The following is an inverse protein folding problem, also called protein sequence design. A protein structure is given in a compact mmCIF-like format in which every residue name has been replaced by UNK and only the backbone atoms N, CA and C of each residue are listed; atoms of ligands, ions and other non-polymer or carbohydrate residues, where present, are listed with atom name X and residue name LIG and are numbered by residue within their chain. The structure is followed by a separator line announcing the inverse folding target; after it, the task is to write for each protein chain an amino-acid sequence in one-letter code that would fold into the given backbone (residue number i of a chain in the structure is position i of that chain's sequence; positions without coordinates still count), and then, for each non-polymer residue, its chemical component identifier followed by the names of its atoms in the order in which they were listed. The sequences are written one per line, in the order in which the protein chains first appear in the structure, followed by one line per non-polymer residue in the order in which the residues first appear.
data_IF_747386429332
#
_entry.id   IF_747386429332
#
_cell.length_a   1.000
_cell.length_b   1.000
_cell.length_c   1.000
_cell.angle_alpha   90.00
_cell.angle_beta   90.00
_cell.angle_gamma   90.00
#
_symmetry.space_group_name_H-M   'P 1'
#
loop_
_entity.id
_entity.type
_entity.pdbx_description
1 polymer ?
#
# COMPACT_ATOMS: atom_id res chain seq x y z
N UNK A 1 -17.66 2.65 -16.88
CA UNK A 1 -16.41 3.96 -15.92
C UNK A 1 -17.72 3.79 -14.58
N UNK A 2 -17.31 2.97 -13.75
CA UNK A 2 -17.65 2.65 -12.22
C UNK A 2 -16.94 2.75 -11.15
N UNK A 3 -17.51 3.72 -10.25
CA UNK A 3 -16.73 3.10 -8.97
C UNK A 3 -17.45 3.33 -8.46
N UNK A 4 -17.77 2.03 -7.44
CA UNK A 4 -18.55 0.99 -6.12
C UNK A 4 -17.95 0.82 -5.36
N UNK A 5 -19.09 0.91 -4.09
CA UNK A 5 -18.70 0.56 -2.72
C UNK A 5 -19.95 -0.25 -2.28
N UNK A 6 -19.43 -1.11 -1.24
CA UNK A 6 -20.53 -1.43 -0.46
C UNK A 6 -20.21 -2.01 0.76
N UNK A 7 -20.95 -1.85 1.72
CA UNK A 7 -21.07 -2.25 3.14
C UNK A 7 -21.69 -3.47 3.23
N UNK A 8 -21.66 -4.52 3.60
CA UNK A 8 -22.00 -6.17 3.58
C UNK A 8 -21.58 -6.79 4.95
N UNK A 9 -22.48 -8.28 4.67
CA UNK A 9 -21.92 -9.32 5.65
C UNK A 9 -21.78 -10.65 5.10
N UNK A 10 -20.85 -11.18 5.26
CA UNK A 10 -20.26 -12.26 4.75
C UNK A 10 -20.85 -13.35 6.00
N UNK A 11 -21.25 -14.67 5.58
CA UNK A 11 -21.87 -15.66 6.60
C UNK A 11 -20.93 -16.81 5.75
N UNK A 12 -20.28 -17.57 7.01
CA UNK A 12 -19.53 -18.81 6.93
C UNK A 12 -19.96 -19.90 7.88
N UNK A 13 -20.30 -21.07 7.54
CA UNK A 13 -21.03 -22.22 8.12
C UNK A 13 -19.25 -22.62 8.49
N UNK A 14 -19.42 -23.06 10.29
CA UNK A 14 -18.04 -23.19 10.71
C UNK A 14 -18.35 -24.50 10.45
N UNK A 15 -17.28 -25.34 10.18
CA UNK A 15 -16.70 -26.87 9.79
C UNK A 15 -16.68 -27.90 10.92
N UNK A 16 -16.16 -26.97 11.71
CA UNK A 16 -16.11 -27.47 13.39
C UNK A 16 -17.29 -28.13 13.70
N UNK A 17 -18.64 -27.06 13.63
CA UNK A 17 -20.19 -27.60 14.28
C UNK A 17 -20.92 -28.82 13.72
N UNK A 18 -20.21 -29.21 11.85
CA UNK A 18 -20.94 -30.27 11.29
C UNK A 18 -20.63 -31.37 12.30
N UNK A 19 -19.83 -31.60 12.84
CA UNK A 19 -19.93 -33.01 14.13
C UNK A 19 -20.70 -33.28 15.59
N UNK A 20 -21.21 -31.94 15.83
CA UNK A 20 -21.98 -31.73 17.16
C UNK A 20 -23.11 -31.41 16.41
N UNK A 21 -24.10 -32.32 16.10
CA UNK A 21 -25.70 -31.70 15.58
C UNK A 21 -26.46 -32.79 16.90
N UNK A 22 -25.74 -31.75 18.03
CA UNK A 22 -27.04 -31.66 19.16
C UNK A 22 -26.75 -30.46 19.72
N UNK A 23 -27.79 -29.62 19.70
CA UNK A 23 -28.46 -28.66 20.55
C UNK A 23 -27.77 -27.72 21.11
N UNK A 24 -26.63 -27.12 20.39
CA UNK A 24 -26.41 -25.81 19.99
C UNK A 24 -27.18 -24.55 19.33
N UNK A 25 -27.25 -23.56 19.74
CA UNK A 25 -27.94 -22.39 19.62
C UNK A 25 -27.12 -22.11 18.03
N UNK A 26 -28.10 -22.06 17.23
CA UNK A 26 -28.37 -21.87 15.60
C UNK A 26 -27.13 -20.64 15.35
N UNK A 27 -26.99 -19.78 15.68
CA UNK A 27 -25.91 -18.50 16.16
C UNK A 27 -24.54 -18.94 15.97
N UNK A 28 -24.30 -20.62 16.74
CA UNK A 28 -22.48 -20.97 17.08
C UNK A 28 -22.69 -21.25 15.61
N UNK A 29 -23.11 -21.43 14.40
CA UNK A 29 -23.06 -22.33 13.52
C UNK A 29 -22.32 -21.00 12.13
N UNK A 30 -23.18 -20.59 12.31
CA UNK A 30 -22.44 -19.81 11.35
C UNK A 30 -21.40 -17.95 11.95
N UNK A 31 -20.30 -18.04 11.69
CA UNK A 31 -19.64 -17.03 11.78
C UNK A 31 -19.67 -16.02 11.23
N UNK A 32 -19.65 -14.79 11.19
CA UNK A 32 -20.71 -13.66 10.66
C UNK A 32 -19.46 -12.26 10.21
N UNK A 33 -19.03 -11.82 9.34
CA UNK A 33 -17.81 -10.97 9.39
C UNK A 33 -18.71 -9.46 7.92
N UNK A 34 -18.33 -8.59 8.94
CA UNK A 34 -18.86 -7.27 8.13
C UNK A 34 -17.26 -6.92 6.83
N UNK A 35 -17.84 -6.67 5.82
CA UNK A 35 -16.61 -6.39 4.29
C UNK A 35 -17.11 -4.82 4.63
N UNK A 36 -16.12 -4.32 3.68
CA UNK A 36 -16.38 -2.98 2.98
C UNK A 36 -15.81 -3.18 1.58
N UNK A 37 -16.62 -3.65 0.50
CA UNK A 37 -15.72 -3.90 -0.83
C UNK A 37 -15.79 -2.51 -1.51
N UNK A 38 -14.80 -2.18 -2.38
CA UNK A 38 -14.26 -1.62 -3.35
C UNK A 38 -13.87 -1.91 -4.42
N UNK A 39 -14.83 -1.17 -5.73
CA UNK A 39 -15.05 -1.78 -7.10
C UNK A 39 -14.31 -0.88 -8.17
N UNK A 40 -13.85 -0.88 -9.06
CA UNK A 40 -12.66 0.24 -10.00
C UNK A 40 -13.20 -0.19 -11.17
N UNK A 41 -13.49 0.37 -12.23
CA UNK A 41 -13.65 -0.17 -13.21
C UNK A 41 -13.79 1.02 -14.53
N UNK A 42 -12.99 1.02 -16.04
CA UNK A 42 -13.31 2.16 -17.00
C UNK A 42 -12.25 3.07 -16.49
N UNK A 43 -12.73 4.83 -17.40
CA UNK A 43 -11.36 5.26 -17.58
C UNK A 43 -11.61 6.17 -15.83
N UNK A 44 -10.31 7.12 -15.63
CA UNK A 44 -10.12 7.38 -14.68
C UNK A 44 -10.64 8.75 -14.61
N UNK A 45 -10.75 9.79 -15.37
CA UNK A 45 -11.44 10.98 -15.17
C UNK A 45 -12.79 10.61 -16.38
N UNK A 46 -13.35 11.50 -16.03
CA UNK A 46 -14.50 11.94 -17.47
C UNK A 46 -14.29 12.21 -18.36
N UNK A 47 -14.94 12.44 -19.37
CA UNK A 47 -14.46 12.02 -20.86
C UNK A 47 -14.54 13.85 -21.10
N UNK A 48 -13.37 14.58 -21.03
CA UNK A 48 -12.72 15.97 -21.58
C UNK A 48 -12.03 16.37 -22.52
N UNK A 49 -11.82 17.47 -22.73
CA UNK A 49 -10.91 17.52 -24.06
C UNK A 49 -9.60 17.69 -24.05
N UNK A 50 -9.24 17.77 -22.29
CA UNK A 50 -7.88 18.31 -21.51
C UNK A 50 -7.01 16.80 -21.75
N UNK A 51 -5.71 17.11 -22.21
CA UNK A 51 -4.79 15.86 -22.05
C UNK A 51 -4.80 15.42 -21.12
N UNK A 52 -5.10 13.81 -21.38
CA UNK A 52 -4.99 12.83 -20.37
C UNK A 52 -5.88 12.55 -19.34
N UNK A 53 -7.22 13.05 -20.43
CA UNK A 53 -8.52 12.40 -19.86
C UNK A 53 -8.97 10.91 -19.67
N UNK A 54 -7.76 10.51 -21.21
CA UNK A 54 -8.31 8.78 -21.32
C UNK A 54 -7.63 7.86 -20.61
N UNK A 55 -7.30 8.30 -19.60
CA UNK A 55 -6.11 7.36 -18.84
C UNK A 55 -7.56 6.23 -18.29
N UNK A 56 -7.09 5.18 -18.19
CA UNK A 56 -7.88 3.86 -17.25
C UNK A 56 -7.53 3.88 -16.04
N UNK A 57 -8.55 3.51 -14.98
CA UNK A 57 -8.17 2.97 -13.76
C UNK A 57 -6.90 2.20 -14.14
N UNK A 58 -6.32 2.07 -13.18
CA UNK A 58 -5.27 0.96 -12.76
C UNK A 58 -5.06 0.52 -10.91
N UNK A 59 -4.28 -0.65 -10.97
CA UNK A 59 -4.08 -0.89 -9.31
C UNK A 59 -3.73 0.49 -8.34
N UNK A 60 -3.08 1.15 -9.03
CA UNK A 60 -2.32 2.18 -8.04
C UNK A 60 -3.60 2.98 -7.56
N UNK A 61 -4.54 3.27 -9.18
CA UNK A 61 -5.94 4.24 -8.63
C UNK A 61 -6.49 3.65 -7.33
N UNK A 62 -6.71 2.19 -7.39
CA UNK A 62 -7.39 1.52 -6.49
C UNK A 62 -6.26 1.69 -5.20
N UNK A 63 -5.07 1.45 -4.88
CA UNK A 63 -4.82 1.31 -3.97
C UNK A 63 -4.39 3.12 -3.16
N UNK A 64 -4.94 4.06 -4.40
CA UNK A 64 -4.86 5.34 -3.73
C UNK A 64 -5.84 5.70 -2.76
N UNK A 65 -7.49 5.04 -3.46
CA UNK A 65 -8.24 5.21 -2.68
C UNK A 65 -8.54 4.06 -1.47
N UNK A 66 -7.48 2.97 -1.12
CA UNK A 66 -7.32 2.39 -0.01
C UNK A 66 -6.59 3.43 0.73
N UNK A 67 -5.57 3.55 0.58
CA UNK A 67 -4.45 3.68 1.73
C UNK A 67 -5.17 5.72 2.09
N UNK A 68 -5.62 6.40 1.35
CA UNK A 68 -6.33 7.02 1.75
C UNK A 68 -7.63 7.13 3.03
N UNK A 69 -8.40 6.16 2.76
CA UNK A 69 -9.36 5.64 3.54
C UNK A 69 -8.70 5.13 4.66
N UNK A 70 -7.56 4.52 4.66
CA UNK A 70 -6.84 3.95 5.79
C UNK A 70 -6.32 5.46 6.79
N UNK A 71 -5.62 5.87 6.07
CA UNK A 71 -5.36 7.24 6.71
C UNK A 71 -6.43 7.76 7.31
N UNK A 72 -7.54 7.91 6.50
CA UNK A 72 -8.95 8.55 6.97
C UNK A 72 -9.32 8.28 8.59
N UNK A 73 -9.34 6.56 8.55
CA UNK A 73 -9.44 5.99 9.78
C UNK A 73 -8.30 5.96 10.57
N UNK A 74 -6.81 6.70 10.63
CA UNK A 74 -5.77 7.13 11.48
C UNK A 74 -5.34 5.57 11.09
N UNK A 75 -5.32 4.96 10.83
CA UNK A 75 -4.43 3.65 10.32
C UNK A 75 -2.87 3.85 9.51
N UNK A 76 -2.15 3.84 10.22
CA UNK A 76 -0.62 3.37 9.97
C UNK A 76 0.53 2.75 10.01
N UNK A 77 1.22 1.97 9.51
CA UNK A 77 2.23 1.26 10.06
C UNK A 77 1.77 -0.42 9.88
N UNK A 78 1.05 -0.63 8.50
CA UNK A 78 1.03 -1.67 8.39
C UNK A 78 1.81 -1.87 7.16
N UNK A 79 1.73 -4.01 7.19
CA UNK A 79 2.85 -4.52 6.53
C UNK A 79 1.87 -4.85 5.09
N UNK A 80 2.98 -4.41 3.67
CA UNK A 80 2.21 -5.41 2.44
C UNK A 80 3.00 -6.77 2.88
N UNK A 81 2.23 -7.73 2.04
CA UNK A 81 2.42 -9.28 1.31
C UNK A 81 1.59 -9.01 0.33
N UNK A 82 2.59 -9.80 -0.67
CA UNK A 82 1.79 -10.25 -1.79
C UNK A 82 1.20 -11.27 -2.09
N UNK A 83 -0.55 -11.58 -2.65
CA UNK A 83 -1.11 -12.62 -2.58
C UNK A 83 -0.86 -13.27 -4.06
N UNK A 84 -1.17 -14.66 -4.52
CA UNK A 84 -1.62 -15.10 -5.59
C UNK A 84 -2.40 -15.87 -5.61
N UNK A 85 -4.27 -15.65 -5.11
CA UNK A 85 -4.94 -16.31 -4.72
C UNK A 85 -6.42 -15.97 -5.20
N UNK A 86 -7.79 -16.93 -5.82
CA UNK A 86 -8.76 -16.03 -6.06
C UNK A 86 -9.43 -15.44 -5.26
N UNK A 87 -10.25 -14.53 -5.67
CA UNK A 87 -10.28 -13.97 -6.96
C UNK A 87 -9.85 -13.06 -7.70
N UNK A 88 -7.98 -12.92 -7.36
CA UNK A 88 -7.31 -11.95 -7.59
C UNK A 88 -6.61 -12.89 -8.89
N UNK A 89 -6.22 -11.98 -9.74
CA UNK A 89 -5.15 -12.49 -10.91
C UNK A 89 -3.51 -12.01 -10.39
N UNK A 90 -3.54 -10.74 -8.94
CA UNK A 90 -2.41 -10.53 -8.38
C UNK A 90 -2.95 -9.68 -7.49
N UNK A 91 -2.93 -9.67 -5.97
CA UNK A 91 -3.49 -8.68 -5.05
C UNK A 91 -2.07 -8.30 -3.62
N UNK A 92 -2.17 -7.38 -3.34
CA UNK A 92 -1.68 -6.85 -1.97
C UNK A 92 -2.51 -7.28 -0.97
N UNK A 93 -2.12 -7.65 0.13
CA UNK A 93 -2.68 -7.90 1.64
C UNK A 93 -1.91 -6.45 2.49
N UNK A 94 -2.67 -5.80 2.80
CA UNK A 94 -2.42 -5.16 4.41
C UNK A 94 -2.66 -5.27 5.42
N UNK A 95 -1.77 -5.38 6.24
CA UNK A 95 -2.18 -6.12 7.76
C UNK A 95 -1.01 -5.61 8.56
N UNK A 96 -1.37 -5.98 10.05
CA UNK A 96 -0.73 -5.82 11.35
C UNK A 96 -0.52 -7.35 11.69
N UNK A 97 0.98 -8.06 11.92
CA UNK A 97 0.73 -9.38 12.31
C UNK A 97 -0.28 -10.28 11.22
N UNK A 98 -0.97 -10.81 12.31
CA UNK A 98 -1.83 -11.59 12.12
C UNK A 98 -3.11 -11.44 11.50
N UNK A 99 -3.53 -9.18 11.47
CA UNK A 99 -4.67 -9.05 11.83
C UNK A 99 -4.70 -8.39 10.12
N UNK A 100 -5.51 -9.14 9.34
CA UNK A 100 -5.14 -8.21 8.22
C UNK A 100 -6.76 -7.09 8.01
N UNK A 101 -6.52 -6.27 7.26
CA UNK A 101 -7.20 -4.68 7.03
C UNK A 101 -8.01 -4.95 6.05
N UNK A 102 -7.00 -4.99 5.07
CA UNK A 102 -7.67 -4.90 3.34
C UNK A 102 -6.67 -5.98 2.08
N UNK A 103 -7.57 -6.41 1.68
CA UNK A 103 -6.82 -6.88 0.36
C UNK A 103 -7.35 -6.47 -0.88
N UNK A 104 -6.25 -5.68 -1.77
CA UNK A 104 -6.80 -5.15 -2.67
C UNK A 104 -6.10 -6.04 -4.25
N UNK A 105 -6.51 -5.99 -5.40
CA UNK A 105 -6.08 -6.06 -6.40
C UNK A 105 -7.03 -6.15 -7.79
N UNK A 106 -5.92 -7.17 -8.61
CA UNK A 106 -6.82 -6.84 -10.20
C UNK A 106 -7.43 -8.53 -10.22
N UNK A 107 -9.28 -8.34 -10.45
CA UNK A 107 -10.17 -9.38 -10.48
C UNK A 107 -9.01 -10.56 -11.31
N UNK A 108 -9.07 -11.41 -11.34
CA UNK A 108 -9.38 -12.59 -12.55
C UNK A 108 -9.65 -12.50 -13.69
N UNK A 109 -8.72 -12.23 -15.22
CA UNK A 109 -10.03 -12.56 -16.44
C UNK A 109 -10.63 -13.51 -16.27
N UNK A 110 -10.29 -14.43 -16.13
CA UNK A 110 -11.19 -15.75 -16.30
C UNK A 110 -12.44 -15.27 -15.41
N UNK A 111 -12.57 -15.11 -14.75
CA UNK A 111 -13.77 -14.03 -13.78
C UNK A 111 -14.88 -13.71 -14.40
N UNK A 112 -13.89 -12.06 -14.94
CA UNK A 112 -14.52 -11.31 -15.56
C UNK A 112 -15.55 -11.59 -17.04
N UNK A 113 -14.67 -13.07 -17.96
CA UNK A 113 -14.85 -13.34 -18.81
C UNK A 113 -16.52 -13.88 -18.53
N UNK A 114 -16.40 -14.81 -17.49
CA UNK A 114 -17.88 -15.31 -17.32
C UNK A 114 -19.05 -14.55 -16.59
N UNK A 115 -18.81 -13.35 -16.23
CA UNK A 115 -19.85 -12.56 -16.16
C UNK A 115 -19.67 -11.52 -17.55
N UNK A 116 -19.04 -11.94 -18.49
CA UNK A 116 -19.42 -10.88 -19.95
C UNK A 116 -18.62 -9.17 -19.36
N UNK A 117 -17.89 -9.31 -18.58
CA UNK A 117 -16.78 -8.08 -18.40
C UNK A 117 -15.84 -7.99 -18.90
N UNK A 118 -16.07 -6.93 -19.98
CA UNK A 118 -14.69 -6.63 -20.97
C UNK A 118 -13.82 -5.96 -20.25
N UNK A 119 -14.13 -5.08 -19.41
CA UNK A 119 -13.04 -4.09 -18.96
C UNK A 119 -12.46 -4.24 -17.74
N UNK A 120 -11.04 -4.20 -17.23
CA UNK A 120 -10.35 -4.47 -15.92
C UNK A 120 -11.12 -4.33 -14.95
N UNK A 121 -11.36 -4.63 -13.87
CA UNK A 121 -11.98 -4.66 -12.62
C UNK A 121 -11.00 -4.75 -11.38
N UNK A 122 -10.64 -3.46 -10.62
CA UNK A 122 -9.76 -3.71 -9.55
C UNK A 122 -10.96 -3.60 -8.41
N UNK A 123 -10.43 -4.60 -7.32
CA UNK A 123 -11.09 -4.71 -6.24
C UNK A 123 -10.58 -5.01 -5.03
N UNK A 124 -11.26 -4.09 -4.29
CA UNK A 124 -10.64 -4.59 -2.63
C UNK A 124 -11.66 -4.73 -1.78
N UNK A 125 -11.47 -5.39 -0.42
CA UNK A 125 -11.91 -5.95 0.56
C UNK A 125 -11.28 -5.86 1.73
N UNK A 126 -12.27 -5.17 2.07
CA UNK A 126 -11.82 -4.14 3.82
C UNK A 126 -12.32 -5.61 5.01
N UNK A 127 -11.78 -5.93 6.02
CA UNK A 127 -12.17 -6.82 7.09
C UNK A 127 -12.71 -5.68 7.88
N UNK A 128 -13.59 -5.38 8.33
CA UNK A 128 -14.11 -4.47 8.27
C UNK A 128 -13.95 -3.83 10.11
N UNK A 129 -14.36 -5.50 10.72
CA UNK A 129 -14.45 -5.85 12.36
C UNK A 129 -13.04 -5.39 12.42
N UNK A 130 -12.20 -5.86 11.64
CA UNK A 130 -10.44 -5.54 11.95
C UNK A 130 -10.09 -3.95 11.91
N UNK A 131 -10.50 -3.60 10.99
CA UNK A 131 -10.53 -1.83 10.65
C UNK A 131 -11.31 -1.17 11.66
N UNK A 132 -12.12 -1.68 12.67
CA UNK A 132 -12.85 -1.15 13.53
C UNK A 132 -11.97 -1.24 14.70
N UNK A 133 -11.53 -2.60 15.25
CA UNK A 133 -10.62 -2.71 16.36
C UNK A 133 -9.32 -1.72 15.88
N UNK A 134 -8.68 -1.87 14.93
CA UNK A 134 -7.18 -1.02 14.64
C UNK A 134 -7.53 0.79 15.25
N UNK A 135 -8.96 1.01 14.96
CA UNK A 135 -9.41 2.55 15.14
C UNK A 135 -9.39 2.77 16.71
N UNK A 136 -10.22 1.75 17.32
CA UNK A 136 -10.52 1.66 18.97
C UNK A 136 -9.23 2.26 19.77
N UNK A 137 -7.87 1.86 19.03
CA UNK A 137 -6.87 2.28 19.56
C UNK A 137 -6.31 3.35 19.36
N UNK A 138 -6.67 4.32 18.24
CA UNK A 138 -6.66 5.53 17.87
C UNK A 138 -6.54 6.85 18.64
N UNK A 139 -5.84 7.93 18.59
CA UNK A 139 -6.00 8.90 19.98
C UNK A 139 -5.82 9.35 18.82
N UNK A 140 -6.70 10.68 18.66
CA UNK A 140 -6.32 11.67 17.90
C UNK A 140 -5.60 12.81 18.40
N UNK A 141 -5.10 13.06 18.01
CA UNK A 141 -3.69 14.18 18.99
C UNK A 141 -3.40 15.56 17.85
N UNK A 142 -3.79 16.36 18.42
CA UNK A 142 -3.13 17.64 17.46
C UNK A 142 -1.57 17.37 17.95
N UNK A 143 -1.58 17.88 16.80
CA UNK A 143 -0.04 18.64 16.56
C UNK A 143 0.21 19.91 15.67
N UNK A 144 1.09 20.63 16.50
CA UNK A 144 1.46 22.19 15.70
C UNK A 144 2.03 21.75 14.78
N UNK A 145 1.62 22.66 12.96
CA UNK A 145 2.30 22.03 12.23
C UNK A 145 3.61 22.88 12.48
N UNK A 146 5.20 22.21 11.79
CA UNK A 146 6.61 22.98 12.20
C UNK A 146 6.21 24.11 11.25
N UNK A 147 7.26 24.84 12.62
CA UNK A 147 7.58 26.00 11.62
C UNK A 147 8.83 25.93 11.20
N UNK A 148 9.66 25.00 11.11
CA UNK A 148 10.98 24.74 10.47
C UNK A 148 10.81 24.45 9.19
N UNK A 149 11.80 24.87 8.21
CA UNK A 149 11.46 24.40 6.60
C UNK A 149 11.96 22.80 6.76
N UNK A 150 11.03 21.77 5.30
CA UNK A 150 11.58 20.79 5.23
C UNK A 150 12.98 20.76 4.24
N UNK A 151 13.80 19.53 4.24
CA UNK A 151 14.76 19.44 3.40
C UNK A 151 14.87 18.23 2.87
N UNK A 152 14.57 18.47 1.49
CA UNK A 152 14.50 16.96 0.39
C UNK A 152 15.86 16.66 -0.08
N UNK A 153 16.21 15.04 -0.11
CA UNK A 153 16.96 14.85 -1.33
C UNK A 153 16.88 14.28 -1.81
N UNK A 154 17.34 13.33 -2.98
CA UNK A 154 16.91 12.40 -3.87
C UNK A 154 18.50 11.53 -4.20
N UNK A 155 17.85 10.35 -4.55
CA UNK A 155 18.98 9.60 -4.28
C UNK A 155 18.46 8.51 -5.88
N UNK A 156 19.10 7.86 -6.80
CA UNK A 156 18.96 6.90 -7.55
C UNK A 156 19.70 5.57 -7.48
N UNK A 157 19.08 4.64 -7.19
CA UNK A 157 19.22 3.48 -6.82
C UNK A 157 18.94 2.28 -7.77
N UNK A 158 20.07 2.15 -8.14
CA UNK A 158 20.38 0.58 -8.85
C UNK A 158 20.10 -0.86 -8.17
N UNK A 159 19.14 -1.88 -8.10
CA UNK A 159 18.66 -2.59 -7.59
C UNK A 159 18.06 -3.69 -8.34
N UNK A 160 18.49 -4.62 -7.60
CA UNK A 160 17.99 -6.22 -8.59
C UNK A 160 16.49 -5.62 -8.53
N UNK A 161 15.45 -6.46 -9.99
CA UNK A 161 14.27 -6.45 -9.82
C UNK A 161 13.46 -6.51 -8.84
N UNK A 162 13.77 -7.73 -8.43
CA UNK A 162 12.73 -8.27 -6.81
C UNK A 162 12.79 -7.41 -5.92
N UNK A 163 13.41 -6.72 -5.47
CA UNK A 163 13.41 -5.51 -4.16
C UNK A 163 12.42 -4.82 -4.33
N UNK A 164 11.96 -4.85 -3.49
CA UNK A 164 10.24 -4.42 -3.35
C UNK A 164 10.85 -2.49 -2.99
N UNK A 165 9.78 -1.67 -3.22
CA UNK A 165 9.79 -0.52 -2.53
C UNK A 165 9.58 -0.03 -1.10
N UNK A 166 8.98 -1.02 -0.62
CA UNK A 166 8.58 -1.44 0.40
C UNK A 166 9.67 -1.56 1.84
N UNK A 167 10.93 -2.53 1.27
CA UNK A 167 11.85 -2.44 1.70
C UNK A 167 12.76 -1.09 1.65
N UNK A 168 12.88 -0.49 0.80
CA UNK A 168 13.92 1.05 0.44
C UNK A 168 12.95 2.06 2.10
N UNK A 169 11.52 1.84 1.97
CA UNK A 169 10.81 2.38 2.80
C UNK A 169 11.21 2.19 4.60
N UNK A 170 10.84 0.78 4.80
CA UNK A 170 10.88 0.44 5.95
C UNK A 170 12.72 0.46 6.31
N UNK A 171 13.54 0.34 5.47
CA UNK A 171 14.77 0.63 5.91
C UNK A 171 15.25 2.25 6.22
N UNK A 172 14.08 2.98 5.13
CA UNK A 172 14.99 4.47 5.36
C UNK A 172 14.11 4.60 6.95
N UNK A 173 12.87 4.18 7.32
CA UNK A 173 12.21 5.15 8.38
C UNK A 173 13.10 4.46 9.89
N UNK A 174 13.52 3.00 9.42
CA UNK A 174 14.35 2.47 10.45
C UNK A 174 15.98 3.62 10.76
N UNK A 175 16.50 3.83 9.69
CA UNK A 175 17.92 4.59 9.90
C UNK A 175 17.45 5.96 9.98
N UNK A 176 16.75 7.08 9.88
CA UNK A 176 16.34 8.03 9.57
C UNK A 176 15.36 8.44 10.68
N UNK A 177 14.63 7.54 11.48
CA UNK A 177 13.68 7.74 12.64
C UNK A 177 12.87 8.95 12.50
N UNK A 178 12.76 9.59 13.43
CA UNK A 178 11.57 10.43 13.50
C UNK A 178 12.00 11.65 12.47
N UNK A 179 13.23 12.21 12.08
CA UNK A 179 13.21 13.18 10.90
C UNK A 179 13.11 12.98 9.52
N UNK A 180 12.75 11.57 9.10
CA UNK A 180 12.28 11.27 7.64
C UNK A 180 10.83 11.48 8.04
N UNK A 181 10.01 12.24 7.04
CA UNK A 181 8.74 12.86 7.37
C UNK A 181 8.08 11.98 6.39
N UNK A 182 8.89 11.83 4.57
CA UNK A 182 8.23 11.33 3.71
C UNK A 182 9.60 10.44 2.73
N UNK A 183 9.11 9.48 2.41
CA UNK A 183 10.05 8.76 1.26
C UNK A 183 9.30 8.52 -0.36
N UNK A 184 9.36 9.18 -1.41
CA UNK A 184 8.52 8.79 -2.38
C UNK A 184 9.05 8.29 -3.45
N UNK A 185 9.28 7.81 -4.44
CA UNK A 185 9.66 7.18 -5.72
C UNK A 185 8.78 8.17 -6.74
N UNK A 186 9.25 8.86 -7.18
CA UNK A 186 9.27 9.63 -8.65
C UNK A 186 9.62 9.47 -9.86
N UNK A 187 10.42 8.10 -9.93
CA UNK A 187 10.64 7.62 -11.22
C UNK A 187 11.03 6.16 -11.37
N UNK A 188 10.98 5.34 -11.76
CA UNK A 188 11.47 4.06 -12.53
C UNK A 188 11.95 3.92 -13.79
N UNK A 189 13.33 3.56 -13.88
CA UNK A 189 13.79 3.44 -14.82
C UNK A 189 14.43 1.70 -15.08
N UNK A 190 13.72 1.29 -16.03
CA UNK A 190 14.27 -0.16 -16.42
C UNK A 190 14.47 -0.48 -17.98
N UNK A 191 16.08 -0.16 -17.97
CA UNK A 191 16.65 -0.63 -19.14
C UNK A 191 17.67 -1.70 -19.03
N UNK A 192 17.83 -2.47 -19.50
CA UNK A 192 18.81 -4.04 -19.86
C UNK A 192 20.12 -3.39 -20.01
N UNK A 193 20.15 -2.68 -21.32
CA UNK A 193 21.15 -2.23 -21.53
C UNK A 193 22.32 -1.41 -20.68
N UNK A 194 21.12 -0.59 -19.99
CA UNK A 194 21.91 0.35 -19.40
C UNK A 194 22.74 0.13 -18.28
N UNK A 195 21.65 -0.96 -17.31
CA UNK A 195 21.48 -1.15 -16.11
C UNK A 195 22.54 -2.86 -15.79
N UNK A 196 22.16 -3.88 -16.97
CA UNK A 196 22.27 -4.68 -16.91
C UNK A 196 21.26 -5.62 -16.54
N UNK A 197 20.80 -6.53 -16.71
CA UNK A 197 19.43 -8.21 -16.77
C UNK A 197 19.22 -8.20 -14.93
N UNK A 198 17.96 -8.32 -14.74
CA UNK A 198 17.69 -8.38 -13.74
C UNK A 198 17.99 -6.76 -12.63
N UNK A 199 18.06 -5.59 -13.24
CA UNK A 199 18.12 -4.65 -12.45
C UNK A 199 17.13 -3.63 -13.10
N UNK A 200 16.95 -2.82 -11.85
CA UNK A 200 16.24 -1.84 -12.52
C UNK A 200 17.00 -0.61 -11.44
N UNK A 201 16.17 0.82 -11.80
CA UNK A 201 17.21 1.99 -11.28
C UNK A 201 15.45 2.32 -10.61
N UNK A 202 15.55 3.10 -9.16
CA UNK A 202 14.43 3.70 -8.44
C UNK A 202 15.13 5.23 -8.29
N UNK A 203 14.66 6.60 -8.52
CA UNK A 203 14.86 7.72 -8.54
C UNK A 203 13.98 7.88 -7.04
N UNK A 204 14.69 7.90 -6.07
CA UNK A 204 13.79 8.10 -4.52
C UNK A 204 14.11 9.50 -3.92
N UNK A 205 12.79 10.10 -3.42
CA UNK A 205 13.41 11.36 -2.60
C UNK A 205 12.66 10.95 -1.38
N UNK A 206 13.74 11.91 -0.73
CA UNK A 206 13.74 11.88 1.40
C UNK A 206 13.35 13.01 1.89
N UNK A 207 12.00 13.76 2.10
CA UNK A 207 11.70 14.33 2.75
C UNK A 207 12.22 14.29 4.67
N UNK A 208 13.17 15.27 5.08
CA UNK A 208 13.34 15.01 6.44
C UNK A 208 12.94 16.75 6.94
N UNK A 209 12.15 16.96 8.45
CA UNK A 209 12.06 17.64 9.33
C UNK A 209 11.70 17.49 10.71
N UNK A 210 12.80 18.46 11.22
CA UNK A 210 12.68 18.30 12.54
C UNK A 210 11.73 19.20 13.15
N UNK A 211 11.12 19.33 14.52
CA UNK A 211 9.63 19.87 15.05
C UNK A 211 10.42 21.11 15.73
N UNK A 212 11.75 21.07 16.42
CA UNK A 212 12.16 21.65 17.48
C UNK A 212 13.24 22.53 17.04
N UNK A 213 13.87 21.94 15.48
CA UNK A 213 15.32 23.03 15.13
C UNK A 213 15.34 23.15 13.70
N UNK A 214 15.64 24.02 12.66
CA UNK A 214 15.80 23.82 11.37
C UNK A 214 17.57 22.82 11.40
N UNK A 215 17.19 21.71 10.21
CA UNK A 215 18.21 21.02 10.18
C UNK A 215 19.22 22.00 9.48
N UNK A 216 20.48 21.44 9.48
CA UNK A 216 21.65 21.83 8.98
C UNK A 216 22.24 20.77 7.72
N UNK A 217 22.65 21.70 6.59
CA UNK A 217 23.14 20.01 5.42
C UNK A 217 24.28 19.21 6.06
N UNK A 218 24.94 19.92 7.27
CA UNK A 218 25.88 18.74 7.71
C UNK A 218 25.50 17.86 8.40
N UNK A 219 24.34 17.50 9.05
CA UNK A 219 22.96 16.53 9.56
C UNK A 219 22.62 15.66 8.66
N UNK A 220 22.22 16.47 7.51
CA UNK A 220 21.57 16.17 6.22
C UNK A 220 22.51 15.11 6.03
N UNK A 221 23.41 15.84 5.46
CA UNK A 221 24.31 15.26 4.64
C UNK A 221 25.30 13.64 5.59
N UNK A 222 24.87 13.39 6.40
CA UNK A 222 25.71 12.28 7.67
C UNK A 222 24.52 11.23 7.75
N UNK A 223 22.88 11.86 7.78
CA UNK A 223 21.99 10.76 7.44
C UNK A 223 21.78 10.53 5.81
N UNK A 224 22.04 10.66 4.80
CA UNK A 224 22.11 10.17 3.60
C UNK A 224 23.49 9.48 3.61
N UNK A 225 24.54 9.66 4.05
CA UNK A 225 25.54 8.60 4.13
C UNK A 225 25.11 7.49 4.07
N UNK A 226 24.28 7.41 5.87
CA UNK A 226 23.81 6.37 6.65
C UNK A 226 22.83 5.98 6.05
N UNK A 227 22.03 5.99 5.10
CA UNK A 227 20.86 5.87 4.25
C UNK A 227 21.55 4.92 3.17
N UNK A 228 22.20 5.49 2.41
CA UNK A 228 23.32 4.92 1.47
C UNK A 228 23.90 3.64 1.44
N UNK A 229 24.93 3.67 2.77
CA UNK A 229 25.36 2.92 3.13
C UNK A 229 24.50 1.47 3.61
N UNK A 230 23.45 2.12 4.56
CA UNK A 230 21.79 0.98 4.51
C UNK A 230 21.74 0.14 3.64
N UNK A 231 21.35 1.03 2.62
CA UNK A 231 20.89 0.38 0.76
C UNK A 231 21.56 -0.59 0.14
N UNK A 232 23.31 0.18 0.41
CA UNK A 232 24.38 -0.91 -0.06
C UNK A 232 24.32 -1.81 0.67
N UNK A 233 24.64 -2.58 1.61
CA UNK A 233 24.68 -3.27 3.18
C UNK A 233 23.33 -4.07 3.46
N UNK A 234 22.20 -3.56 2.77
CA UNK A 234 21.15 -4.93 3.02
C UNK A 234 19.90 -5.35 1.79
N UNK A 235 20.39 -4.36 0.60
CA UNK A 235 19.16 -4.37 0.11
C UNK A 235 20.30 -4.46 -1.74
N UNK A 236 21.66 -4.61 -1.46
CA UNK A 236 22.99 -4.64 -2.23
C UNK A 236 22.61 -3.33 -3.43
N UNK A 237 21.87 -2.43 -2.80
CA UNK A 237 21.44 -0.86 -4.03
C UNK A 237 23.29 -0.54 -4.18
N UNK A 238 23.32 -0.03 -5.58
CA UNK A 238 24.49 0.89 -6.05
C UNK A 238 23.97 2.31 -6.51
N UNK A 239 24.44 3.12 -6.06
CA UNK A 239 23.89 4.58 -6.31
C UNK A 239 24.37 4.85 -7.18
N UNK A 240 23.24 5.48 -8.44
CA UNK A 240 23.96 6.06 -9.32
C UNK A 240 24.12 7.73 -9.19
N UNK A 241 25.31 8.29 -9.33
CA UNK A 241 25.53 9.76 -9.26
C UNK A 241 25.57 10.15 -10.57
#
# INVERSE_FOLDING_TARGET
DLRLFEFGMTYRRNSESIAADSGKDQSEVFSMRKHLALFLTGAHNPESWQPGAKKSVDFFTLKTCVTNLLARFGISGYQETLLQESPYQYAVKYHRGAQELVTLGAVQPAILKKMDIKNPVFFADFHFDNILKAVGNNKIQFSEISRFPTVRRDLALVLNQNVPFSDIVALANKTAKKILKEVNLFDVFEDTAKLGEGKKSYAVSFVFEDTEKTLQDKEIDGLMAQLTGAFEEKLGAQIRK
#
